data_IF_764905936348
#
_entry.id   IF_764905936348
#
_cell.length_a   1.000
_cell.length_b   1.000
_cell.length_c   1.000
_cell.angle_alpha   90.00
_cell.angle_beta   90.00
_cell.angle_gamma   90.00
#
_symmetry.space_group_name_H-M   'P 1'
#
loop_
_entity.id
_entity.type
_entity.pdbx_description
1 polymer ?
#
# COMPACT_ATOMS: atom_id res chain seq x y z
N UNK A 1 -66.52 -0.04 27.09
CA UNK A 1 -65.93 0.14 25.74
C UNK A 1 -65.00 0.33 26.39
N UNK A 2 -64.14 -0.49 26.23
CA UNK A 2 -62.27 -0.14 25.99
C UNK A 2 -61.30 -0.28 24.91
N UNK A 3 -61.23 1.47 24.92
CA UNK A 3 -60.28 1.79 24.13
C UNK A 3 -59.08 1.14 24.25
N UNK A 4 -58.51 0.41 22.92
CA UNK A 4 -57.05 -0.02 22.90
C UNK A 4 -56.14 1.27 22.65
N UNK A 5 -54.95 1.64 22.80
CA UNK A 5 -54.36 2.45 22.26
C UNK A 5 -53.45 2.06 20.89
N UNK A 6 -52.96 3.12 19.94
CA UNK A 6 -52.83 2.47 18.84
C UNK A 6 -51.24 2.21 18.54
N UNK A 7 -50.83 1.43 17.86
CA UNK A 7 -49.49 0.73 18.34
C UNK A 7 -48.67 1.84 17.93
N UNK A 8 -48.05 2.36 18.77
CA UNK A 8 -46.88 3.26 18.34
C UNK A 8 -45.38 2.32 17.61
N UNK A 9 -46.07 2.55 15.99
CA UNK A 9 -44.56 2.03 15.28
C UNK A 9 -43.48 2.93 15.40
N UNK A 10 -42.77 2.40 16.13
CA UNK A 10 -41.69 2.53 16.41
C UNK A 10 -40.56 2.50 15.27
N UNK A 11 -41.19 3.93 14.17
CA UNK A 11 -39.84 3.54 13.02
C UNK A 11 -38.76 5.13 13.04
N UNK A 12 -38.70 5.06 14.34
CA UNK A 12 -38.13 6.23 14.40
C UNK A 12 -36.42 6.43 15.63
N UNK A 13 -36.44 5.20 16.01
CA UNK A 13 -35.49 4.81 16.61
C UNK A 13 -33.96 5.28 15.70
N UNK A 14 -33.23 6.02 16.49
CA UNK A 14 -31.86 6.49 15.61
C UNK A 14 -30.46 5.61 15.55
N UNK A 15 -30.86 4.56 15.95
CA UNK A 15 -30.20 2.87 16.24
C UNK A 15 -30.64 2.89 14.94
N UNK A 16 -31.87 2.58 14.65
CA UNK A 16 -31.71 1.59 13.26
C UNK A 16 -31.24 2.48 11.84
N UNK A 17 -31.39 4.37 12.01
CA UNK A 17 -30.92 4.92 11.15
C UNK A 17 -29.24 4.88 11.22
N UNK A 18 -28.66 4.79 12.79
CA UNK A 18 -27.48 4.21 12.28
C UNK A 18 -26.97 2.91 11.70
N UNK A 19 -27.29 1.99 12.27
CA UNK A 19 -27.29 0.91 11.61
C UNK A 19 -27.70 0.87 9.83
N UNK A 20 -28.52 1.31 9.46
CA UNK A 20 -28.68 1.59 7.79
C UNK A 20 -27.63 2.49 7.35
N UNK A 21 -26.86 3.18 7.83
CA UNK A 21 -25.98 4.51 7.61
C UNK A 21 -24.56 3.36 7.41
N UNK A 22 -24.49 2.64 8.55
CA UNK A 22 -23.19 1.65 8.44
C UNK A 22 -23.34 0.81 7.28
N UNK A 23 -24.65 -0.03 7.54
CA UNK A 23 -24.44 -1.02 6.33
C UNK A 23 -24.34 -0.48 4.66
N UNK A 24 -25.44 0.64 4.71
CA UNK A 24 -25.11 1.09 3.05
C UNK A 24 -23.45 1.90 3.19
N UNK A 25 -22.45 2.19 4.23
CA UNK A 25 -21.57 2.56 4.31
C UNK A 25 -20.60 1.61 3.92
N UNK A 26 -20.88 -0.18 4.32
CA UNK A 26 -19.84 -1.30 4.04
C UNK A 26 -20.29 -1.81 2.82
N UNK A 27 -21.51 -1.55 2.26
CA UNK A 27 -22.52 -2.28 0.98
C UNK A 27 -21.66 -0.94 0.03
N UNK A 28 -21.23 0.05 -0.11
CA UNK A 28 -20.54 1.02 -1.05
C UNK A 28 -19.06 0.94 -0.71
N UNK A 29 -18.70 0.37 0.25
CA UNK A 29 -17.26 0.14 0.28
C UNK A 29 -16.83 -1.22 -0.50
N UNK A 30 -17.61 -2.43 -0.06
CA UNK A 30 -17.58 -3.33 -1.09
C UNK A 30 -17.42 -3.45 -2.45
N UNK A 31 -18.83 -3.00 -3.05
CA UNK A 31 -18.83 -2.12 -4.43
C UNK A 31 -17.77 -1.70 -4.92
N UNK A 32 -16.77 -0.29 -4.24
CA UNK A 32 -15.96 0.56 -4.24
C UNK A 32 -14.47 -0.49 -4.77
N UNK A 33 -14.33 -1.28 -3.27
CA UNK A 33 -13.35 -2.45 -3.89
C UNK A 33 -13.47 -3.13 -5.01
N UNK A 34 -14.85 -3.76 -5.49
CA UNK A 34 -14.90 -4.32 -6.96
C UNK A 34 -14.77 -3.41 -7.51
N UNK A 35 -14.41 -2.23 -7.54
CA UNK A 35 -14.64 -1.47 -8.77
C UNK A 35 -12.78 -0.96 -8.93
N UNK A 36 -12.27 -1.57 -7.73
CA UNK A 36 -10.78 -1.51 -8.09
C UNK A 36 -10.25 -2.50 -8.33
N UNK A 37 -10.79 -3.69 -7.92
CA UNK A 37 -10.54 -4.98 -8.42
C UNK A 37 -10.82 -5.17 -10.27
N UNK A 38 -11.79 -4.63 -10.51
CA UNK A 38 -12.42 -4.93 -11.63
C UNK A 38 -11.71 -3.46 -12.77
N UNK A 39 -10.18 -3.61 -12.23
CA UNK A 39 -9.47 -2.74 -13.59
C UNK A 39 -9.41 -3.41 -15.11
N UNK A 40 -10.58 -4.03 -15.33
CA UNK A 40 -10.84 -4.85 -16.32
C UNK A 40 -12.01 -4.37 -17.19
N UNK A 41 -10.93 -3.62 -17.92
CA UNK A 41 -11.40 -3.38 -19.67
C UNK A 41 -12.99 -3.38 -19.95
N UNK A 42 -13.63 -2.57 -20.06
CA UNK A 42 -14.43 -2.22 -21.32
C UNK A 42 -14.30 -2.74 -22.34
N UNK A 43 -13.85 -3.99 -22.65
CA UNK A 43 -14.11 -4.13 -24.23
C UNK A 43 -15.66 -5.06 -24.52
N UNK A 44 -16.61 -5.02 -25.22
CA UNK A 44 -17.77 -5.62 -25.49
C UNK A 44 -17.17 -7.31 -25.84
N UNK A 45 -18.40 -7.98 -25.93
CA UNK A 45 -18.48 -8.92 -26.39
C UNK A 45 -17.58 -8.97 -27.75
N UNK A 46 -16.87 -10.41 -28.37
CA UNK A 46 -16.34 -11.15 -29.38
C UNK A 46 -14.75 -10.78 -29.51
N UNK A 47 -13.73 -12.32 -29.24
CA UNK A 47 -12.65 -12.07 -30.05
C UNK A 47 -12.17 -13.58 -29.30
N UNK A 48 -12.60 -14.82 -30.23
CA UNK A 48 -12.30 -15.70 -30.39
C UNK A 48 -10.63 -15.56 -31.34
N UNK A 49 -9.69 -15.61 -30.77
CA UNK A 49 -8.62 -15.98 -30.56
C UNK A 49 -7.37 -15.36 -30.55
N UNK A 50 -6.15 -16.28 -29.74
CA UNK A 50 -4.90 -15.61 -30.09
C UNK A 50 -4.27 -14.16 -29.55
N UNK A 51 -3.66 -14.68 -28.11
CA UNK A 51 -2.00 -13.98 -28.21
C UNK A 51 -1.77 -13.91 -27.10
N UNK A 52 -1.01 -15.82 -26.57
CA UNK A 52 -0.20 -16.51 -25.30
C UNK A 52 1.37 -15.74 -25.42
N UNK A 53 2.17 -14.50 -26.48
CA UNK A 53 3.08 -14.52 -26.69
C UNK A 53 3.73 -12.78 -26.01
N UNK A 54 2.37 -12.31 -25.14
CA UNK A 54 2.54 -10.69 -24.15
C UNK A 54 3.29 -10.94 -23.26
N UNK A 55 2.81 -11.82 -22.57
CA UNK A 55 3.33 -11.94 -21.10
C UNK A 55 4.85 -12.28 -20.61
N UNK A 56 5.69 -12.45 -21.67
CA UNK A 56 6.69 -12.85 -21.21
C UNK A 56 7.82 -11.33 -21.24
N UNK A 57 7.55 -9.96 -21.70
CA UNK A 57 8.35 -9.00 -22.06
C UNK A 57 7.55 -8.31 -20.49
N UNK A 58 6.10 -8.12 -19.60
CA UNK A 58 6.27 -7.85 -18.49
C UNK A 58 6.83 -8.26 -17.20
N UNK A 59 7.43 -9.45 -17.33
CA UNK A 59 8.14 -10.25 -16.44
C UNK A 59 9.33 -9.91 -16.08
N UNK A 60 9.83 -9.48 -17.70
CA UNK A 60 11.65 -9.41 -17.82
C UNK A 60 11.57 -7.74 -17.28
N UNK A 61 10.74 -6.82 -17.34
CA UNK A 61 10.83 -5.55 -17.48
C UNK A 61 10.95 -5.40 -15.68
N UNK A 62 10.13 -6.49 -14.96
CA UNK A 62 9.90 -6.05 -13.81
C UNK A 62 11.17 -6.71 -13.00
N UNK A 63 11.96 -7.86 -13.49
CA UNK A 63 13.54 -8.02 -13.02
C UNK A 63 14.32 -6.92 -13.30
N UNK A 64 14.22 -6.50 -14.23
CA UNK A 64 15.30 -5.07 -14.72
C UNK A 64 15.47 -4.18 -13.78
N UNK A 65 13.68 -3.75 -13.38
CA UNK A 65 13.94 -2.76 -11.81
C UNK A 65 14.43 -3.38 -10.94
N UNK A 66 13.73 -4.22 -10.65
CA UNK A 66 14.44 -5.07 -9.61
C UNK A 66 16.29 -4.91 -9.39
N UNK A 67 16.55 -5.09 -10.37
CA UNK A 67 18.48 -5.17 -10.23
C UNK A 67 18.75 -3.76 -10.22
N UNK A 68 17.91 -2.94 -10.76
CA UNK A 68 18.55 -1.53 -10.50
C UNK A 68 18.27 -1.01 -9.09
N UNK A 69 17.87 -1.35 -8.47
CA UNK A 69 16.81 -0.83 -7.29
C UNK A 69 17.91 -1.50 -6.17
N UNK A 70 18.23 -2.81 -6.37
CA UNK A 70 19.51 -3.85 -5.80
C UNK A 70 20.66 -2.99 -5.44
N UNK A 71 21.11 -2.67 -6.77
CA UNK A 71 22.41 -1.85 -7.25
C UNK A 71 22.70 -0.99 -6.60
N UNK A 72 21.63 0.04 -6.50
CA UNK A 72 20.60 1.22 -5.94
C UNK A 72 21.54 1.66 -4.11
N UNK A 73 20.72 0.11 -3.68
CA UNK A 73 20.69 -0.09 -2.63
C UNK A 73 22.34 -0.99 -1.69
N UNK A 74 23.20 -1.13 -2.79
CA UNK A 74 24.28 -1.52 -2.13
C UNK A 74 25.00 -0.30 -2.50
N UNK A 75 24.86 0.31 -3.63
CA UNK A 75 25.79 1.34 -2.90
C UNK A 75 25.52 2.38 -2.39
N UNK A 76 24.25 2.38 -1.78
CA UNK A 76 23.87 3.16 -0.50
C UNK A 76 24.54 2.76 0.58
N UNK A 77 24.58 1.42 0.69
CA UNK A 77 24.89 0.54 1.57
C UNK A 77 26.69 0.58 2.10
N UNK A 78 27.29 0.95 1.26
CA UNK A 78 28.71 1.00 0.71
C UNK A 78 29.09 2.52 1.79
N UNK A 79 28.15 3.78 0.82
CA UNK A 79 28.12 5.27 1.59
C UNK A 79 27.62 4.99 3.66
N UNK A 80 26.87 4.31 3.88
CA UNK A 80 26.86 5.10 4.97
C UNK A 80 27.65 3.76 5.22
N UNK A 81 28.73 2.58 5.10
CA UNK A 81 29.44 2.10 5.85
C UNK A 81 30.90 2.55 5.70
N UNK A 82 30.99 3.66 4.46
CA UNK A 82 32.11 4.85 5.09
C UNK A 82 32.18 4.96 6.70
N UNK A 83 31.29 5.60 7.34
CA UNK A 83 30.40 6.02 8.43
C UNK A 83 30.46 4.94 9.69
N UNK A 84 30.49 3.51 9.42
CA UNK A 84 30.41 2.59 10.26
C UNK A 84 31.17 1.81 9.96
N UNK A 85 32.03 0.75 10.97
CA UNK A 85 32.82 -0.65 10.75
C UNK A 85 32.13 -1.19 10.40
N UNK A 86 31.01 -1.77 10.47
CA UNK A 86 30.51 -2.92 9.70
C UNK A 86 29.57 -2.85 8.81
N UNK A 87 29.55 -3.18 7.67
CA UNK A 87 28.61 -3.98 6.23
C UNK A 87 27.10 -3.90 7.40
N UNK A 88 27.27 -5.01 8.65
CA UNK A 88 25.83 -5.47 8.57
C UNK A 88 24.87 -4.18 9.52
N UNK A 89 25.91 -3.38 10.20
CA UNK A 89 24.98 -2.45 10.81
C UNK A 89 24.71 -1.28 9.82
N UNK A 90 25.46 -1.29 8.86
CA UNK A 90 25.06 -0.18 8.20
C UNK A 90 23.65 -1.18 7.02
N UNK A 91 23.35 -1.38 6.69
CA UNK A 91 22.44 -2.31 6.34
C UNK A 91 21.32 -2.64 7.13
N UNK A 92 21.45 -2.72 8.67
CA UNK A 92 19.90 -2.58 9.24
C UNK A 92 19.58 -1.15 9.50
N UNK A 93 20.57 -0.54 9.81
CA UNK A 93 20.11 0.94 10.16
C UNK A 93 19.36 1.56 8.91
N UNK A 94 19.69 1.62 7.48
CA UNK A 94 19.74 2.34 6.32
C UNK A 94 17.68 1.44 6.20
N UNK A 95 17.73 -0.29 6.51
CA UNK A 95 17.00 -0.95 6.26
C UNK A 95 16.09 -0.43 7.31
N UNK A 96 16.03 -0.15 8.34
CA UNK A 96 15.06 0.44 9.28
C UNK A 96 14.65 1.68 9.42
N UNK A 97 15.39 2.89 8.71
CA UNK A 97 14.86 4.26 7.93
C UNK A 97 14.48 4.32 6.83
N UNK A 98 14.34 3.30 6.27
CA UNK A 98 13.21 3.09 4.68
C UNK A 98 12.20 2.35 5.21
N UNK A 99 12.44 1.65 6.33
CA UNK A 99 10.70 1.52 7.14
C UNK A 99 10.06 1.96 7.30
N UNK A 100 10.51 3.34 7.91
CA UNK A 100 9.85 3.97 8.71
C UNK A 100 9.63 5.02 7.96
N UNK A 101 10.75 5.30 7.04
CA UNK A 101 10.14 6.68 5.72
C UNK A 101 9.75 6.00 4.70
N UNK A 102 8.61 5.10 4.45
CA UNK A 102 8.35 4.45 2.79
C UNK A 102 8.13 5.45 1.95
N UNK A 103 7.59 6.87 1.99
CA UNK A 103 7.48 7.78 1.13
C UNK A 103 8.49 8.56 0.93
N UNK A 104 9.48 8.32 1.32
CA UNK A 104 10.82 9.07 0.92
C UNK A 104 11.99 8.66 0.32
N UNK A 105 12.56 9.53 -0.62
CA UNK A 105 13.46 8.67 -1.54
C UNK A 105 14.88 7.89 -0.69
N UNK A 106 15.56 6.74 -1.60
CA UNK A 106 16.83 5.98 -1.20
C UNK A 106 17.70 7.41 -0.31
N UNK A 107 18.10 8.31 -1.05
CA UNK A 107 19.23 8.87 -0.74
C UNK A 107 18.76 9.64 0.66
N UNK A 108 17.73 9.96 0.87
CA UNK A 108 17.19 10.45 1.40
C UNK A 108 17.00 10.21 3.67
N UNK A 109 17.14 8.85 3.06
CA UNK A 109 17.24 7.85 3.53
C UNK A 109 18.65 7.15 4.31
N UNK A 110 19.78 7.59 3.20
CA UNK A 110 20.91 7.42 3.51
C UNK A 110 21.68 8.39 4.03
N UNK A 111 21.34 9.66 3.50
CA UNK A 111 21.37 11.06 4.89
C UNK A 111 21.37 11.16 5.67
N UNK A 112 20.09 11.02 6.28
CA UNK A 112 19.37 10.62 7.19
C UNK A 112 20.36 9.19 8.44
N UNK A 113 20.25 8.50 7.86
CA UNK A 113 21.14 7.88 8.74
C UNK A 113 22.46 7.80 8.82
N UNK A 114 23.30 8.34 8.36
CA UNK A 114 24.75 9.15 8.34
C UNK A 114 24.73 10.03 9.11
N UNK A 115 23.52 11.26 8.99
CA UNK A 115 23.52 12.29 9.75
C UNK A 115 23.06 11.46 11.41
N UNK A 116 22.75 10.51 11.67
CA UNK A 116 22.49 10.11 12.92
C UNK A 116 23.56 9.19 13.28
N UNK A 117 24.15 8.61 12.86
CA UNK A 117 25.39 8.27 13.18
C UNK A 117 26.44 8.90 13.46
N UNK A 118 26.16 10.65 12.88
CA UNK A 118 27.65 11.17 13.14
C UNK A 118 26.95 12.11 14.44
N UNK A 119 25.56 12.32 14.86
CA UNK A 119 24.95 12.79 16.13
C UNK A 119 25.22 11.49 16.89
N UNK A 120 24.96 10.37 16.99
CA UNK A 120 25.96 9.53 17.99
C UNK A 120 26.98 9.32 18.38
N UNK A 121 27.55 10.15 17.51
CA UNK A 121 29.30 10.08 17.84
C UNK A 121 29.52 11.31 18.30
N UNK A 122 28.66 12.51 18.54
CA UNK A 122 29.15 13.67 19.14
C UNK A 122 28.34 13.92 20.47
#
# INVERSE_FOLDING_TARGET
MTSYPPPTTGYGDPIYLVAYAIAAFLLYWAWHDQQHRLGLKKHPFFSRGGNRKRTRRSAQMVYANNQEVEHAVKHAISQVTAYTHSHEVASRLLEATMKRNLSRPLNWCVEKTIEDIIRDRR
#
